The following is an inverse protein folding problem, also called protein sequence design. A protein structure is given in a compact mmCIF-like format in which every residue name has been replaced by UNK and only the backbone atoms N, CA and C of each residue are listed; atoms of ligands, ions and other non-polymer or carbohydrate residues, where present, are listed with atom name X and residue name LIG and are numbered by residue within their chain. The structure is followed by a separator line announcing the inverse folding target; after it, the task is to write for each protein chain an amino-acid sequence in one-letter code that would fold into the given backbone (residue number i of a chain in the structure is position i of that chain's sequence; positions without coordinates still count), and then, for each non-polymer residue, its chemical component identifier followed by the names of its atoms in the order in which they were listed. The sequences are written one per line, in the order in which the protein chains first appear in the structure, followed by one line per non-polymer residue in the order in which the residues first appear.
data_IF_537994429426
#
_entry.id   IF_537994429426
#
_cell.length_a   1.000
_cell.length_b   1.000
_cell.length_c   1.000
_cell.angle_alpha   90.00
_cell.angle_beta   90.00
_cell.angle_gamma   90.00
#
_symmetry.space_group_name_H-M   'P 1'
#
loop_
_entity.id
_entity.type
_entity.pdbx_description
1 polymer ?
#
# COMPACT_ATOMS: atom_id res chain seq x y z
N UNK A 1 -8.00 -27.44 0.65
CA UNK A 1 -8.22 -26.68 0.54
C UNK A 1 -7.90 -25.83 -0.47
N UNK A 2 -8.00 -25.80 -1.57
CA UNK A 2 -7.52 -24.14 -2.48
C UNK A 2 -7.39 -22.78 -1.34
N UNK A 3 -6.56 -22.05 -1.04
CA UNK A 3 -6.84 -20.74 -0.34
C UNK A 3 -7.23 -19.62 -0.86
N UNK A 4 -8.01 -18.54 -0.89
CA UNK A 4 -8.42 -17.80 -2.15
C UNK A 4 -8.12 -16.03 -0.98
N UNK A 5 -8.33 -15.26 -1.79
CA UNK A 5 -8.62 -13.80 -1.79
C UNK A 5 -10.03 -13.46 -1.84
N UNK A 6 -10.41 -12.56 -0.99
CA UNK A 6 -11.88 -11.66 -1.08
C UNK A 6 -11.99 -10.46 -1.49
N UNK A 7 -12.93 -10.47 -1.97
CA UNK A 7 -13.12 -8.65 -2.14
C UNK A 7 -14.51 -8.58 -1.37
N UNK A 8 -14.52 -7.51 -0.72
CA UNK A 8 -15.82 -6.89 -0.12
C UNK A 8 -16.26 -5.57 -0.46
N UNK A 9 -17.85 -6.36 -0.53
CA UNK A 9 -18.34 -4.83 -1.07
C UNK A 9 -19.60 -4.64 -0.30
N UNK A 10 -19.91 -3.68 -0.10
CA UNK A 10 -21.77 -3.19 0.48
C UNK A 10 -22.64 -3.75 -0.95
N UNK A 11 -23.65 -4.27 -0.20
CA UNK A 11 -24.68 -3.92 -1.32
C UNK A 11 -25.39 -2.78 -1.99
N UNK A 12 -25.33 -2.58 -3.03
CA UNK A 12 -25.64 -1.66 -3.59
C UNK A 12 -27.50 -1.06 -3.63
N UNK A 13 -27.77 -2.23 -3.94
CA UNK A 13 -29.48 -2.19 -3.75
C UNK A 13 -30.13 -2.99 -3.27
N UNK A 14 -30.99 -3.22 -2.30
CA UNK A 14 -31.95 -4.03 -1.62
C UNK A 14 -32.12 -5.92 -2.23
N UNK A 15 -32.40 -5.72 -3.24
CA UNK A 15 -32.37 -6.77 -4.00
C UNK A 15 -30.67 -7.69 -4.15
N UNK A 16 -29.86 -6.78 -4.28
CA UNK A 16 -28.90 -7.49 -3.62
C UNK A 16 -28.56 -8.59 -2.44
N UNK A 17 -29.45 -7.96 -1.13
CA UNK A 17 -29.03 -8.73 -0.10
C UNK A 17 -29.83 -10.00 -0.53
N UNK A 18 -28.72 -11.05 -0.05
CA UNK A 18 -29.02 -12.44 -0.19
C UNK A 18 -30.30 -13.15 0.82
N UNK A 19 -31.22 -12.60 1.33
CA UNK A 19 -32.03 -12.57 1.58
C UNK A 19 -32.73 -14.51 1.27
N UNK A 20 -32.69 -15.19 2.24
CA UNK A 20 -33.27 -16.27 2.40
C UNK A 20 -34.98 -16.39 2.06
N UNK A 21 -35.37 -15.51 2.80
CA UNK A 21 -36.76 -15.64 2.89
C UNK A 21 -37.13 -13.89 2.48
N UNK A 22 -37.89 -13.50 0.71
CA UNK A 22 -37.70 -12.19 0.16
C UNK A 22 -38.71 -11.36 0.96
N UNK A 23 -39.71 -11.81 1.48
CA UNK A 23 -40.33 -10.69 2.31
C UNK A 23 -39.58 -9.89 3.25
N UNK A 24 -38.40 -10.39 3.54
CA UNK A 24 -38.08 -9.60 4.71
C UNK A 24 -36.88 -8.18 3.93
N UNK A 25 -37.08 -8.26 3.02
CA UNK A 25 -37.04 -6.59 2.06
C UNK A 25 -37.65 -5.79 2.47
N UNK A 26 -39.62 -6.00 2.51
CA UNK A 26 -40.89 -5.32 2.94
C UNK A 26 -40.41 -4.98 4.50
N UNK A 27 -40.18 -6.16 5.50
CA UNK A 27 -39.80 -5.52 6.83
C UNK A 27 -39.19 -4.65 7.71
N UNK A 28 -39.19 -3.85 8.40
CA UNK A 28 -38.96 -2.30 8.99
C UNK A 28 -37.63 -2.83 9.47
N UNK A 29 -36.00 -1.99 9.04
CA UNK A 29 -35.25 -1.89 9.20
C UNK A 29 -34.36 -2.49 10.41
N UNK A 30 -35.09 -2.27 11.63
CA UNK A 30 -34.21 -2.85 12.55
C UNK A 30 -34.37 -4.85 12.51
N UNK A 31 -35.82 -5.32 12.27
CA UNK A 31 -36.31 -6.75 12.20
C UNK A 31 -35.43 -6.98 11.36
N UNK A 32 -35.05 -6.44 9.75
CA UNK A 32 -34.54 -6.66 8.70
C UNK A 32 -32.01 -6.90 9.79
N UNK A 33 -32.07 -5.93 10.26
CA UNK A 33 -30.71 -5.84 10.50
C UNK A 33 -30.96 -7.36 12.01
N UNK A 34 -31.49 -7.26 12.44
CA UNK A 34 -31.51 -8.80 13.24
C UNK A 34 -31.87 -9.77 13.09
N UNK A 35 -32.35 -9.62 11.83
CA UNK A 35 -32.36 -11.09 10.79
C UNK A 35 -30.71 -11.16 10.10
N UNK A 36 -30.29 -10.24 9.45
CA UNK A 36 -29.15 -10.44 8.96
C UNK A 36 -28.49 -11.09 9.82
N UNK A 37 -28.00 -10.20 11.03
CA UNK A 37 -26.88 -10.78 12.21
C UNK A 37 -26.80 -12.38 12.49
N UNK A 38 -28.30 -12.71 12.81
CA UNK A 38 -28.41 -14.17 12.87
C UNK A 38 -28.36 -15.09 12.12
N UNK A 39 -27.87 -14.95 10.75
CA UNK A 39 -27.79 -15.71 9.49
C UNK A 39 -26.51 -15.37 9.15
N UNK A 40 -26.15 -13.88 8.36
CA UNK A 40 -25.14 -13.17 7.79
C UNK A 40 -25.41 -14.08 6.48
N UNK A 41 -26.29 -13.85 5.84
CA UNK A 41 -26.37 -14.12 4.34
C UNK A 41 -25.46 -12.74 3.76
N UNK A 42 -24.68 -14.12 2.94
CA UNK A 42 -23.23 -13.59 2.09
C UNK A 42 -23.87 -14.02 0.93
N UNK A 43 -23.45 -13.11 -0.14
CA UNK A 43 -23.35 -13.70 -1.73
C UNK A 43 -21.92 -13.73 -2.14
N UNK A 44 -21.56 -15.27 -2.27
CA UNK A 44 -20.04 -15.30 -3.07
C UNK A 44 -20.43 -15.78 -4.09
N UNK A 45 -19.89 -14.76 -4.92
CA UNK A 45 -19.36 -15.40 -6.41
C UNK A 45 -17.93 -15.71 -6.77
N UNK A 46 -17.42 -16.47 -7.46
CA UNK A 46 -15.91 -16.64 -8.08
C UNK A 46 -15.35 -15.57 -9.12
N UNK A 47 -14.78 -14.90 -8.28
CA UNK A 47 -13.58 -14.39 -9.14
C UNK A 47 -12.32 -14.77 -10.32
N UNK A 48 -12.12 -14.52 -11.44
CA UNK A 48 -10.86 -14.55 -11.68
C UNK A 48 -10.01 -13.44 -11.46
N UNK A 49 -8.76 -13.18 -11.37
CA UNK A 49 -7.75 -12.12 -12.00
C UNK A 49 -6.46 -12.81 -12.17
N UNK A 50 -5.55 -12.39 -12.60
CA UNK A 50 -4.29 -12.90 -12.88
C UNK A 50 -4.37 -14.60 -13.08
N UNK A 51 -5.02 -15.53 -13.41
CA UNK A 51 -5.41 -16.95 -13.28
C UNK A 51 -5.80 -17.80 -11.95
N UNK A 52 -5.71 -16.64 -11.33
CA UNK A 52 -6.23 -16.76 -9.46
C UNK A 52 -8.05 -16.81 -8.90
N UNK A 53 -8.15 -17.91 -8.13
CA UNK A 53 -9.31 -18.03 -8.18
C UNK A 53 -9.75 -17.06 -6.40
N UNK A 54 -10.29 -16.26 -6.73
CA UNK A 54 -10.75 -15.75 -5.35
C UNK A 54 -12.39 -15.58 -5.47
N UNK A 55 -12.73 -14.94 -4.09
CA UNK A 55 -14.51 -14.67 -4.12
C UNK A 55 -14.87 -12.75 -4.23
N UNK A 56 -15.58 -12.91 -4.95
CA UNK A 56 -16.37 -11.39 -4.67
C UNK A 56 -17.58 -11.93 -4.15
N UNK A 57 -17.57 -10.89 -2.97
CA UNK A 57 -18.35 -11.21 -1.80
C UNK A 57 -19.25 -9.34 -1.56
N UNK A 58 -20.77 -9.87 -1.30
CA UNK A 58 -21.67 -8.95 -1.46
C UNK A 58 -21.72 -8.89 0.43
N UNK A 59 -21.31 -7.97 1.50
CA UNK A 59 -21.66 -8.06 2.96
C UNK A 59 -23.77 -7.19 2.83
N UNK A 60 -23.96 -7.94 3.76
CA UNK A 60 -25.69 -7.24 3.93
C UNK A 60 -25.38 -6.10 4.30
N UNK A 61 -25.07 -5.09 3.82
CA UNK A 61 -24.90 -3.22 4.40
C UNK A 61 -24.69 -2.68 3.32
N UNK A 62 -26.10 -1.96 3.29
CA UNK A 62 -26.67 -0.82 2.86
C UNK A 62 -25.77 0.17 2.67
N UNK A 63 -25.30 0.56 1.30
CA UNK A 63 -24.90 2.33 1.99
C UNK A 63 -25.03 3.11 2.62
N UNK A 64 -26.60 3.31 2.98
CA UNK A 64 -27.23 4.07 3.80
C UNK A 64 -26.85 4.02 5.71
N UNK A 65 -26.68 2.51 5.62
CA UNK A 65 -26.43 1.67 7.15
C UNK A 65 -25.07 2.29 7.71
N UNK A 66 -23.90 2.59 6.61
CA UNK A 66 -22.30 2.64 7.59
C UNK A 66 -23.23 3.96 8.31
N UNK A 67 -23.56 4.92 7.94
CA UNK A 67 -23.81 5.91 9.39
C UNK A 67 -23.95 5.31 10.65
N UNK A 68 -24.44 3.86 10.90
CA UNK A 68 -24.91 2.71 12.11
C UNK A 68 -23.89 1.98 12.39
N UNK A 69 -22.39 2.80 13.39
CA UNK A 69 -21.16 1.87 13.10
C UNK A 69 -21.22 0.66 13.82
N UNK A 70 -22.19 0.67 14.93
CA UNK A 70 -22.56 -0.69 16.11
C UNK A 70 -23.13 -1.81 14.71
N UNK A 71 -23.82 -1.38 13.85
CA UNK A 71 -24.84 -2.74 13.24
C UNK A 71 -23.33 -2.96 12.06
N UNK A 72 -22.87 -1.73 11.79
CA UNK A 72 -21.98 -2.50 11.17
C UNK A 72 -20.68 -3.72 11.24
N UNK A 73 -19.95 -3.07 12.35
CA UNK A 73 -18.89 -3.89 13.27
C UNK A 73 -19.78 -5.16 13.44
N UNK A 74 -20.90 -5.29 14.10
CA UNK A 74 -21.73 -6.47 14.61
C UNK A 74 -21.40 -7.49 12.82
N UNK A 75 -22.29 -7.33 11.83
CA UNK A 75 -22.04 -7.79 10.85
C UNK A 75 -20.33 -8.33 10.33
N UNK A 76 -19.41 -7.59 10.26
CA UNK A 76 -17.92 -7.55 10.60
C UNK A 76 -17.20 -8.78 10.79
N UNK A 77 -18.29 -8.48 12.60
CA UNK A 77 -17.36 -9.80 13.10
C UNK A 77 -18.42 -11.34 13.08
N UNK A 78 -19.39 -10.86 12.74
CA UNK A 78 -20.19 -11.98 12.10
C UNK A 78 -19.71 -12.62 10.78
N UNK A 79 -19.29 -11.57 9.61
CA UNK A 79 -18.11 -12.22 8.35
C UNK A 79 -16.93 -13.29 9.39
N UNK A 80 -16.08 -12.35 9.74
CA UNK A 80 -15.04 -12.47 10.61
C UNK A 80 -14.92 -14.18 10.99
N UNK A 81 -15.62 -14.45 11.53
CA UNK A 81 -15.98 -15.74 12.28
C UNK A 81 -16.38 -17.12 11.11
N UNK A 82 -17.11 -16.43 9.46
CA UNK A 82 -16.99 -17.11 8.47
C UNK A 82 -16.45 -17.21 7.70
N UNK A 83 -15.29 -16.56 7.51
CA UNK A 83 -13.87 -15.81 6.41
C UNK A 83 -12.94 -16.79 6.99
N UNK A 84 -13.21 -18.16 8.04
CA UNK A 84 -12.21 -18.65 8.22
C UNK A 84 -12.55 -19.88 7.12
N UNK A 85 -13.87 -20.12 7.60
CA UNK A 85 -14.85 -20.97 7.20
C UNK A 85 -14.16 -21.29 5.19
N UNK A 86 -14.19 -20.27 4.47
CA UNK A 86 -14.08 -19.78 3.02
C UNK A 86 -12.33 -19.75 3.16
N UNK A 87 -11.84 -19.93 4.03
CA UNK A 87 -10.05 -20.44 3.90
C UNK A 87 -9.64 -19.36 3.32
N UNK A 88 -9.68 -17.97 2.92
CA UNK A 88 -9.43 -16.63 3.17
C UNK A 88 -8.27 -16.06 3.74
N UNK A 89 -7.51 -16.16 2.96
CA UNK A 89 -6.08 -15.10 3.57
C UNK A 89 -6.03 -13.84 3.37
N UNK A 90 -6.49 -13.36 2.35
CA UNK A 90 -6.33 -11.80 2.39
C UNK A 90 -7.66 -11.16 1.54
N UNK A 91 -8.29 -9.50 2.16
CA UNK A 91 -9.53 -9.34 1.71
C UNK A 91 -8.89 -7.78 1.24
N UNK A 92 -9.73 -7.77 -0.20
CA UNK A 92 -10.08 -6.73 -0.41
C UNK A 92 -11.38 -5.92 -0.16
N UNK A 93 -11.14 -4.30 0.58
CA UNK A 93 -12.56 -3.54 0.75
C UNK A 93 -12.75 -2.90 -0.04
N UNK A 94 -13.71 -2.78 -0.17
CA UNK A 94 -14.73 -1.59 -0.83
C UNK A 94 -14.12 -0.25 -0.35
N UNK A 95 -14.26 0.85 -1.48
CA UNK A 95 -14.02 2.24 -0.88
C UNK A 95 -14.97 2.63 0.51
N UNK A 96 -16.24 2.07 0.84
CA UNK A 96 -16.79 2.29 1.75
C UNK A 96 -16.78 1.41 3.45
N UNK A 97 -15.87 0.76 3.27
CA UNK A 97 -15.86 -0.74 4.21
C UNK A 97 -14.23 -0.09 4.67
N UNK A 98 -13.86 1.27 3.82
CA UNK A 98 -12.06 1.12 4.35
C UNK A 98 -12.24 1.79 5.66
N UNK A 99 -13.47 2.48 6.50
CA UNK A 99 -13.35 3.77 8.09
C UNK A 99 -13.01 2.00 8.81
N UNK A 100 -14.15 0.89 8.15
CA UNK A 100 -13.80 -0.39 9.14
C UNK A 100 -12.82 -1.28 9.36
N UNK A 101 -11.50 -0.68 8.06
CA UNK A 101 -10.37 -1.85 8.30
C UNK A 101 -10.23 -2.38 9.51
N UNK A 102 -10.25 -1.90 10.33
CA UNK A 102 -9.65 -2.47 11.94
C UNK A 102 -10.48 -3.34 12.75
N UNK A 103 -11.68 -3.29 12.08
CA UNK A 103 -12.39 -4.74 12.69
C UNK A 103 -12.83 -5.87 11.90
N UNK A 104 -12.00 -5.72 11.11
CA UNK A 104 -11.48 -7.02 10.11
C UNK A 104 -10.28 -8.25 10.79
N UNK A 105 -10.74 -9.13 10.90
CA UNK A 105 -9.38 -10.17 11.84
C UNK A 105 -8.69 -10.96 10.51
N UNK A 106 -8.48 -10.28 9.14
CA UNK A 106 -7.74 -11.14 8.74
C UNK A 106 -7.19 -10.07 8.27
N UNK A 107 -5.85 -10.75 7.04
CA UNK A 107 -5.22 -9.40 6.35
C UNK A 107 -5.95 -8.46 5.08
N UNK A 108 -5.81 -7.38 5.21
CA UNK A 108 -6.57 -6.05 4.28
C UNK A 108 -5.51 -6.10 3.13
N UNK A 109 -5.66 -6.18 2.19
CA UNK A 109 -4.61 -5.72 1.11
C UNK A 109 -4.79 -3.91 1.32
N UNK A 110 -3.60 -3.49 1.11
CA UNK A 110 -3.37 -1.74 0.99
C UNK A 110 -2.93 -1.58 -0.13
N UNK A 111 -3.41 -0.37 -1.00
CA UNK A 111 -2.58 0.52 -2.19
C UNK A 111 -1.48 0.59 -1.96
N UNK A 112 -0.81 1.34 -0.70
CA UNK A 112 0.41 1.67 -0.05
C UNK A 112 1.44 0.89 -0.14
N UNK A 113 1.39 -0.22 0.19
CA UNK A 113 2.59 -1.12 0.46
C UNK A 113 2.17 -1.71 -0.75
N UNK A 114 1.51 -2.14 -1.85
CA UNK A 114 1.99 -2.42 -3.46
C UNK A 114 2.69 -1.72 -3.92
N UNK A 115 2.81 -0.38 -3.66
CA UNK A 115 3.58 0.44 -4.59
C UNK A 115 4.98 0.56 -4.07
N UNK A 116 5.15 0.42 -2.54
CA UNK A 116 6.23 -0.07 -1.85
C UNK A 116 6.90 -1.47 -2.79
N UNK A 117 6.52 -2.46 -2.78
CA UNK A 117 6.88 -3.23 -3.28
C UNK A 117 7.59 -3.09 -5.16
N UNK A 118 7.08 -2.10 -5.32
CA UNK A 118 7.41 -1.90 -6.99
C UNK A 118 7.97 -0.47 -6.81
N UNK A 119 8.96 0.13 -5.79
CA UNK A 119 9.57 1.10 -5.81
C UNK A 119 10.56 1.52 -6.80
N UNK A 120 11.32 0.33 -7.21
CA UNK A 120 12.33 0.08 -8.61
C UNK A 120 11.36 1.04 -9.68
N UNK A 121 10.28 0.24 -10.06
CA UNK A 121 9.83 0.65 -11.23
C UNK A 121 8.83 2.00 -11.27
N UNK A 122 8.84 2.27 -9.68
CA UNK A 122 8.27 3.98 -9.89
C UNK A 122 9.00 5.22 -9.94
N UNK A 123 10.96 4.26 -9.69
CA UNK A 123 12.18 5.23 -9.43
C UNK A 123 12.38 5.44 -11.25
N UNK A 124 12.14 4.00 -11.76
CA UNK A 124 12.46 4.16 -13.48
C UNK A 124 12.14 5.16 -14.23
N UNK A 125 10.33 5.13 -13.84
CA UNK A 125 9.16 6.04 -14.40
C UNK A 125 9.82 7.64 -14.02
N UNK A 126 10.30 8.07 -12.63
CA UNK A 126 10.71 9.30 -12.36
C UNK A 126 11.87 9.37 -13.04
N UNK A 127 13.32 8.45 -12.96
CA UNK A 127 14.35 9.07 -14.49
C UNK A 127 14.01 8.81 -15.30
N UNK A 128 13.19 8.08 -16.58
CA UNK A 128 12.53 8.58 -17.52
C UNK A 128 12.38 9.94 -18.06
N UNK A 129 11.70 10.76 -16.72
CA UNK A 129 11.63 11.65 -16.99
C UNK A 129 11.57 13.37 -16.54
N UNK A 130 13.75 12.93 -15.69
CA UNK A 130 14.54 13.55 -14.67
C UNK A 130 15.22 14.47 -16.10
N UNK A 131 15.38 13.34 -17.26
CA UNK A 131 16.61 13.76 -18.15
C UNK A 131 18.46 13.45 -17.76
N UNK A 132 18.40 12.45 -16.62
CA UNK A 132 19.34 11.86 -15.34
C UNK A 132 19.63 10.74 -16.10
N UNK A 133 20.97 10.05 -15.67
CA UNK A 133 21.05 8.88 -15.58
C UNK A 133 21.24 8.61 -14.09
N UNK A 134 20.95 6.97 -13.46
CA UNK A 134 20.54 6.64 -12.21
C UNK A 134 21.81 7.07 -11.26
N UNK A 135 22.87 6.76 -12.05
CA UNK A 135 24.70 6.97 -11.15
C UNK A 135 24.36 8.36 -10.71
N UNK A 136 23.98 9.36 -11.17
CA UNK A 136 24.34 10.73 -11.35
C UNK A 136 23.04 11.60 -10.65
N UNK A 137 22.43 10.73 -9.88
CA UNK A 137 21.08 10.90 -9.25
C UNK A 137 21.47 10.82 -7.51
N UNK A 138 21.10 11.95 -6.74
CA UNK A 138 21.03 12.06 -5.26
C UNK A 138 19.84 11.29 -4.89
N UNK A 139 19.82 10.08 -3.70
CA UNK A 139 18.70 9.43 -3.33
C UNK A 139 19.03 10.12 -2.16
N UNK A 140 17.81 10.09 -1.08
CA UNK A 140 17.22 10.45 0.30
C UNK A 140 16.08 9.84 0.77
N UNK A 141 16.34 8.69 1.74
CA UNK A 141 15.55 8.09 2.49
C UNK A 141 15.34 8.73 3.32
N UNK A 142 13.83 9.02 4.07
CA UNK A 142 13.64 9.75 5.36
C UNK A 142 13.09 8.39 5.72
N UNK A 143 13.34 8.40 6.84
CA UNK A 143 13.69 6.94 7.46
C UNK A 143 12.04 6.95 9.20
N UNK A 144 10.83 6.11 8.45
CA UNK A 144 10.35 6.47 9.66
C UNK A 144 9.66 5.01 9.95
N UNK A 145 9.91 3.67 9.40
CA UNK A 145 10.09 2.53 9.54
C UNK A 145 10.94 1.67 9.12
N UNK A 146 12.39 1.74 9.82
CA UNK A 146 13.35 0.83 9.54
C UNK A 146 13.23 -0.76 8.94
N UNK A 147 11.67 -1.48 8.86
CA UNK A 147 11.87 -2.25 7.86
C UNK A 147 11.50 -1.73 5.92
N UNK A 148 10.63 -0.62 6.36
CA UNK A 148 10.25 -0.46 5.07
C UNK A 148 11.46 0.45 4.11
N UNK A 149 11.91 1.27 4.93
CA UNK A 149 13.88 1.64 4.58
C UNK A 149 14.53 0.97 4.25
N UNK A 150 14.78 -0.38 4.77
CA UNK A 150 15.75 -1.27 4.58
C UNK A 150 15.30 -2.59 3.32
N UNK A 151 14.30 -2.71 2.98
CA UNK A 151 13.29 -3.20 1.89
C UNK A 151 13.95 -2.02 0.92
N UNK A 152 14.15 -0.95 0.46
CA UNK A 152 13.71 -0.05 -0.44
C UNK A 152 15.49 0.27 -0.84
N UNK A 153 16.30 0.21 0.27
CA UNK A 153 18.14 0.46 0.64
C UNK A 153 18.49 -0.85 -1.00
N UNK A 154 18.00 -1.86 -0.25
CA UNK A 154 18.61 -3.16 -0.70
C UNK A 154 17.79 -3.06 -2.37
N UNK A 155 16.94 -2.19 -2.71
CA UNK A 155 16.42 -2.26 -4.25
C UNK A 155 17.23 -1.52 -5.22
N UNK A 156 17.65 -0.26 -4.65
CA UNK A 156 18.40 0.27 -4.99
C UNK A 156 20.09 0.40 -5.17
N UNK A 157 20.74 0.34 -3.94
CA UNK A 157 21.91 0.38 -3.61
C UNK A 157 23.24 -0.16 -4.46
N UNK A 158 22.63 -1.17 -5.26
CA UNK A 158 23.79 -1.79 -6.34
C UNK A 158 23.55 -0.35 -7.88
N UNK A 159 22.86 0.32 -7.64
CA UNK A 159 22.75 1.11 -9.24
C UNK A 159 22.93 2.73 -8.30
N UNK A 160 22.98 3.05 -7.77
CA UNK A 160 23.55 4.32 -7.30
C UNK A 160 24.90 4.64 -6.45
N UNK A 161 24.93 6.02 -6.86
CA UNK A 161 26.25 6.54 -6.31
C UNK A 161 26.04 7.47 -5.13
N UNK A 162 25.00 8.25 -5.15
CA UNK A 162 24.97 8.69 -3.38
C UNK A 162 23.56 8.89 -2.96
N UNK A 163 23.25 8.01 -1.39
CA UNK A 163 22.47 7.68 -0.80
C UNK A 163 23.03 8.53 0.71
N UNK A 164 21.67 9.17 0.63
CA UNK A 164 21.13 10.16 2.59
C UNK A 164 20.49 9.83 2.75
N UNK A 165 20.68 9.09 4.12
CA UNK A 165 19.27 8.16 5.03
C UNK A 165 19.12 9.20 6.34
N UNK A 166 17.95 9.81 6.33
CA UNK A 166 17.64 11.05 7.67
C UNK A 166 16.97 10.04 8.21
N UNK A 167 17.52 9.89 9.65
CA UNK A 167 16.91 8.76 10.67
C UNK A 167 17.24 9.54 12.25
N UNK A 168 16.30 9.29 13.08
CA UNK A 168 16.37 8.98 14.35
C UNK A 168 17.53 7.91 15.29
N UNK A 169 17.83 6.28 14.56
CA UNK A 169 18.31 5.91 14.92
C UNK A 169 19.51 5.26 13.78
N UNK A 170 20.40 5.82 14.07
CA UNK A 170 21.09 5.91 12.68
C UNK A 170 22.16 4.54 13.12
N UNK A 171 22.01 4.18 14.48
CA UNK A 171 22.82 2.63 15.35
C UNK A 171 22.29 1.53 14.31
N UNK A 172 20.82 1.57 13.76
CA UNK A 172 19.96 0.50 12.78
C UNK A 172 20.90 0.33 11.60
N UNK A 173 21.85 1.18 10.61
CA UNK A 173 21.85 1.32 9.50
C UNK A 173 23.51 1.34 9.52
N UNK A 174 23.95 1.33 10.88
CA UNK A 174 25.44 1.11 10.62
C UNK A 174 26.22 0.05 10.01
N UNK A 175 25.89 -1.39 10.44
CA UNK A 175 25.84 -2.63 9.86
C UNK A 175 25.84 -2.84 8.22
N UNK A 176 24.84 -1.80 7.91
CA UNK A 176 24.49 -2.26 6.19
C UNK A 176 25.03 -1.32 5.50
N UNK A 177 25.35 -0.44 6.02
CA UNK A 177 26.03 1.11 5.45
C UNK A 177 27.70 0.60 4.95
N UNK A 178 28.63 -0.09 6.30
CA UNK A 178 29.70 -0.52 6.14
C UNK A 178 29.46 -2.06 4.66
N UNK A 179 28.52 -2.90 5.06
CA UNK A 179 28.64 -3.99 3.97
C UNK A 179 28.27 -3.11 2.38
N UNK A 180 27.67 -2.51 2.25
CA UNK A 180 27.17 -1.76 1.27
C UNK A 180 28.05 -1.17 0.54
N UNK A 181 28.74 -0.37 1.78
CA UNK A 181 30.13 0.48 1.02
C UNK A 181 31.70 -0.67 0.28
N UNK A 182 31.52 -1.74 1.18
CA UNK A 182 32.37 -2.86 1.05
C UNK A 182 32.45 -3.64 -0.39
N UNK A 183 30.81 -3.39 -0.74
CA UNK A 183 30.13 -4.75 -1.75
C UNK A 183 30.33 -3.42 -3.15
N UNK A 184 30.17 -2.27 -2.94
CA UNK A 184 29.76 -1.66 -4.38
C UNK A 184 30.80 -0.38 -3.97
N UNK A 185 31.27 0.41 -3.36
CA UNK A 185 31.97 1.60 -2.85
C UNK A 185 30.71 2.54 -2.87
N UNK A 186 29.56 2.52 -2.56
CA UNK A 186 28.41 3.31 -2.54
C UNK A 186 28.72 4.36 -1.56
N UNK A 187 28.91 5.20 -1.54
CA UNK A 187 28.93 6.47 -0.17
C UNK A 187 27.70 6.37 0.85
N UNK A 188 27.36 6.07 1.60
CA UNK A 188 25.66 6.42 2.66
C UNK A 188 26.72 7.31 3.77
N UNK A 189 25.57 8.55 3.31
CA UNK A 189 25.41 9.52 4.38
C UNK A 189 23.88 9.37 5.56
N UNK A 190 24.52 9.33 6.77
CA UNK A 190 23.53 9.47 7.63
C UNK A 190 23.23 10.89 8.29
N UNK A 191 22.06 11.17 8.45
CA UNK A 191 21.89 12.93 8.91
C UNK A 191 20.48 12.52 9.67
N UNK A 192 19.92 13.38 10.96
CA UNK A 192 18.95 13.35 11.90
C UNK A 192 17.88 14.25 11.27
N UNK A 193 16.61 14.46 11.51
CA UNK A 193 15.65 15.12 11.63
C UNK A 193 16.04 17.00 11.76
N UNK A 194 16.92 17.04 12.69
CA UNK A 194 17.32 18.46 12.75
C UNK A 194 17.97 19.04 11.73
N UNK A 195 18.28 18.66 10.65
CA UNK A 195 19.45 19.30 9.94
C UNK A 195 18.39 20.48 9.52
N UNK A 196 19.40 21.36 9.11
CA UNK A 196 18.80 23.23 8.55
C UNK A 196 20.06 23.21 7.24
N UNK A 197 21.01 22.29 6.96
CA UNK A 197 21.71 22.76 5.72
C UNK A 197 21.11 21.86 3.97
N UNK A 198 21.55 22.30 3.38
CA UNK A 198 20.69 21.92 2.27
C UNK A 198 21.28 20.66 1.91
N UNK A 199 20.24 19.76 1.24
CA UNK A 199 20.63 18.34 1.20
C UNK A 199 20.62 17.32 -0.38
N UNK A 200 21.99 17.43 -1.01
CA UNK A 200 21.85 17.43 -2.60
C UNK A 200 20.25 16.13 -2.61
N UNK A 201 19.15 16.39 -3.63
CA UNK A 201 18.51 15.22 -3.61
C UNK A 201 17.43 15.59 -5.28
N UNK A 202 17.66 14.10 -5.52
CA UNK A 202 16.75 14.24 -6.99
C UNK A 202 15.42 13.27 -6.46
N UNK A 203 15.91 12.25 -5.95
CA UNK A 203 14.91 11.68 -5.59
C UNK A 203 14.53 11.00 -3.97
N UNK A 204 13.76 12.03 -3.61
CA UNK A 204 13.39 11.49 -2.48
C UNK A 204 12.30 10.28 -1.60
N UNK A 205 12.52 9.52 -1.16
CA UNK A 205 11.59 8.77 -0.65
C UNK A 205 11.11 8.65 0.88
N UNK A 206 9.85 9.04 0.79
CA UNK A 206 9.25 9.16 2.70
C UNK A 206 8.66 7.87 3.04
N UNK A 207 9.43 7.01 3.70
CA UNK A 207 9.32 6.55 4.89
C UNK A 207 8.37 6.41 5.96
N UNK A 208 8.52 8.01 6.82
CA UNK A 208 7.72 8.21 7.80
C UNK A 208 6.34 9.34 7.24
N UNK A 209 5.63 8.60 8.20
CA UNK A 209 4.17 9.10 8.79
C UNK A 209 4.53 10.89 9.62
N UNK A 210 5.66 10.57 10.00
CA UNK A 210 5.92 11.79 10.85
C UNK A 210 6.31 13.01 9.84
N UNK A 211 5.23 14.14 10.66
CA UNK A 211 5.65 15.81 10.41
C UNK A 211 6.75 16.30 10.27
N UNK A 212 7.72 16.43 9.67
CA UNK A 212 8.65 16.78 9.91
C UNK A 212 9.37 17.95 8.97
N UNK A 213 10.20 18.67 8.84
CA UNK A 213 10.58 20.07 8.23
C UNK A 213 11.61 19.44 7.24
N UNK A 214 12.07 18.45 6.75
CA UNK A 214 13.22 18.16 6.52
C UNK A 214 13.36 18.45 5.09
N UNK A 215 11.69 18.54 4.35
CA UNK A 215 11.58 18.79 3.20
C UNK A 215 11.57 20.04 2.94
N UNK A 216 12.11 21.43 3.78
CA UNK A 216 13.01 22.47 3.44
C UNK A 216 14.34 22.49 3.14
N UNK A 217 14.99 21.10 3.12
CA UNK A 217 16.11 21.09 3.07
C UNK A 217 16.54 20.67 1.60
N UNK A 218 15.49 19.99 0.84
CA UNK A 218 16.14 19.53 -0.05
C UNK A 218 15.97 20.71 -1.50
N UNK A 219 16.62 20.27 -2.66
CA UNK A 219 16.72 20.70 -3.80
C UNK A 219 15.15 21.12 -4.84
N UNK A 220 15.21 21.98 -5.19
CA UNK A 220 14.18 22.78 -6.42
C UNK A 220 14.11 21.45 -7.28
N UNK A 221 13.10 21.17 -8.03
CA UNK A 221 12.51 20.06 -9.01
C UNK A 221 12.85 18.63 -8.43
N UNK A 222 12.74 18.37 -7.33
CA UNK A 222 13.06 17.26 -6.38
C UNK A 222 11.79 16.22 -6.98
N UNK A 223 11.74 14.83 -6.97
CA UNK A 223 10.74 14.42 -6.90
C UNK A 223 10.71 13.56 -5.48
N UNK A 224 9.72 13.85 -4.72
CA UNK A 224 9.38 13.27 -3.17
C UNK A 224 8.27 12.19 -3.63
N UNK A 225 8.54 11.12 -3.48
CA UNK A 225 7.80 10.16 -3.35
C UNK A 225 6.98 9.78 -1.64
N UNK A 226 5.92 10.08 -1.66
CA UNK A 226 5.67 9.81 -0.19
C UNK A 226 3.63 8.98 -0.18
N UNK A 227 4.01 7.61 -0.10
CA UNK A 227 2.86 6.99 -0.63
C UNK A 227 1.69 6.84 1.03
N UNK A 228 2.90 7.49 2.35
CA UNK A 228 1.95 7.36 3.63
C UNK A 228 1.60 7.97 4.29
N UNK A 229 1.37 9.72 4.14
CA UNK A 229 1.23 10.76 4.42
C UNK A 229 -0.05 11.10 4.73
N UNK A 230 -0.63 11.73 5.27
CA UNK A 230 -1.88 11.87 5.72
C UNK A 230 -1.87 13.90 4.36
N UNK A 231 -3.17 13.52 3.61
CA UNK A 231 -3.69 14.70 3.65
C UNK A 231 -2.97 16.28 3.39
N UNK A 232 -3.11 16.54 5.11
CA UNK A 232 -2.86 18.00 5.13
C UNK A 232 -1.40 17.74 5.40
N UNK A 233 -0.78 16.54 5.70
CA UNK A 233 1.03 17.00 5.17
C UNK A 233 1.13 17.06 3.99
N UNK A 234 0.84 16.45 2.94
CA UNK A 234 0.71 16.75 2.06
C UNK A 234 0.27 18.08 1.49
N UNK A 235 -0.75 18.58 1.63
CA UNK A 235 -1.07 20.11 1.62
C UNK A 235 -0.13 20.88 2.03
N UNK A 236 0.44 20.84 2.91
CA UNK A 236 1.25 21.36 3.45
C UNK A 236 2.61 21.28 3.25
N UNK A 237 3.60 20.78 2.53
CA UNK A 237 4.62 20.42 1.85
C UNK A 237 4.10 21.34 0.56
N UNK A 238 3.16 20.93 -0.09
CA UNK A 238 2.84 21.80 -1.53
C UNK A 238 2.89 22.66 -1.51
N UNK A 239 2.15 23.79 -0.56
CA UNK A 239 1.94 24.69 0.37
C UNK A 239 2.90 25.94 -0.04
N UNK A 240 4.17 24.86 0.65
CA UNK A 240 5.60 25.57 1.42
C UNK A 240 6.75 25.50 0.10
N UNK A 241 6.54 24.26 -0.76
CA UNK A 241 7.28 23.92 -1.69
C UNK A 241 6.31 23.53 -2.88
N UNK A 242 6.46 24.34 -3.59
CA UNK A 242 5.61 24.58 -5.39
C UNK A 242 6.20 24.23 -5.67
N UNK A 243 7.81 24.05 -5.42
CA UNK A 243 9.04 23.74 -6.20
C UNK A 243 9.48 22.44 -6.80
N UNK A 244 8.80 21.18 -5.73
CA UNK A 244 8.94 19.67 -5.41
C UNK A 244 7.93 19.64 -6.12
N UNK A 245 7.91 18.27 -7.10
CA UNK A 245 7.15 17.21 -7.64
C UNK A 245 7.31 16.04 -6.47
N UNK A 246 5.86 15.75 -5.94
CA UNK A 246 5.17 15.46 -4.79
C UNK A 246 4.54 13.81 -5.37
N UNK A 247 5.14 13.04 -5.70
CA UNK A 247 4.45 11.25 -5.85
C UNK A 247 3.64 10.79 -4.81
N UNK A 248 2.08 11.06 -4.77
CA UNK A 248 1.35 10.43 -4.00
C UNK A 248 0.48 9.24 -3.98
N UNK A 249 0.52 8.84 -5.77
CA UNK A 249 0.29 7.90 -6.03
C UNK A 249 0.31 7.19 -7.74
N UNK A 250 0.54 6.67 -8.20
CA UNK A 250 0.99 5.61 -9.05
C UNK A 250 -0.15 5.36 -9.79
N UNK A 251 -0.44 5.11 -11.20
CA UNK A 251 -1.14 4.01 -12.11
C UNK A 251 0.26 2.89 -12.07
N UNK A 252 -0.68 1.52 -11.61
CA UNK A 252 0.26 0.66 -12.00
C UNK A 252 -0.86 -1.15 -13.21
N UNK A 253 0.28 -0.92 -14.32
CA UNK A 253 -0.64 -2.00 -15.07
C UNK A 253 0.47 -3.23 -14.65
N UNK A 254 -0.40 -4.29 -14.70
CA UNK A 254 -0.18 -5.63 -14.89
C UNK A 254 -0.38 -6.32 -16.08
N UNK A 255 0.80 -6.62 -16.88
CA UNK A 255 0.37 -7.46 -17.85
C UNK A 255 -0.33 -6.37 -19.26
N UNK A 256 0.33 -5.27 -19.15
CA UNK A 256 -0.14 -3.62 -20.00
C UNK A 256 -1.37 -3.45 -19.39
N UNK A 257 -2.39 -4.18 -18.56
CA UNK A 257 -3.97 -3.71 -18.46
C UNK A 257 -3.56 -2.79 -16.94
N UNK A 258 -4.43 -1.65 -16.76
CA UNK A 258 -4.29 -0.62 -15.48
C UNK A 258 -5.30 -1.99 -14.47
N UNK A 259 -4.55 -2.11 -13.17
CA UNK A 259 -4.89 -3.07 -12.23
C UNK A 259 -5.43 -2.43 -11.03
N UNK A 260 -6.28 -2.61 -10.48
CA UNK A 260 -5.81 -1.95 -8.87
C UNK A 260 -5.31 -2.48 -7.93
N UNK A 261 -4.62 -1.73 -7.46
CA UNK A 261 -3.77 -1.81 -6.57
C UNK A 261 -4.06 -2.80 -5.59
N UNK A 262 -5.04 -2.35 -4.43
CA UNK A 262 -5.66 -2.81 -3.29
C UNK A 262 -5.86 -4.75 -3.87
N UNK A 263 -6.42 -4.68 -4.89
CA UNK A 263 -6.64 -6.23 -5.40
C UNK A 263 -5.50 -6.94 -5.52
N UNK A 264 -4.33 -6.41 -6.52
CA UNK A 264 -3.19 -6.39 -6.89
C UNK A 264 -2.24 -7.57 -5.80
N UNK A 265 -2.12 -6.22 -4.95
CA UNK A 265 -1.72 -6.58 -3.72
C UNK A 265 -2.53 -7.96 -2.93
N UNK A 266 -3.96 -8.07 -2.63
CA UNK A 266 -4.78 -9.11 -2.35
C UNK A 266 -4.30 -10.42 -2.86
N UNK A 267 -4.13 -10.20 -4.13
CA UNK A 267 -3.45 -11.91 -4.98
C UNK A 267 -2.20 -11.93 -4.36
N UNK A 268 -1.10 -10.77 -4.52
CA UNK A 268 -0.01 -11.26 -4.20
C UNK A 268 0.80 -11.63 -2.19
N UNK A 269 -0.64 -11.35 -1.59
CA UNK A 269 -0.77 -11.93 -0.29
C UNK A 269 -1.65 -13.17 -0.03
N UNK A 270 -2.10 -13.22 -0.76
CA UNK A 270 -3.08 -15.02 -0.86
C UNK A 270 -2.07 -16.00 -1.43
N UNK A 271 -1.18 -15.42 -2.28
CA UNK A 271 -0.13 -16.52 -3.45
C UNK A 271 0.28 -16.92 -2.64
N UNK A 272 1.35 -15.66 -1.81
CA UNK A 272 2.51 -16.10 -0.93
C UNK A 272 2.66 -15.69 0.63
N UNK A 273 3.91 -16.56 1.02
CA UNK A 273 4.02 -16.67 2.26
C UNK A 273 4.77 -15.38 3.23
N UNK A 274 5.80 -15.76 2.15
CA UNK A 274 6.74 -14.49 2.27
C UNK A 274 6.19 -12.91 2.17
N UNK A 275 5.43 -12.69 1.39
CA UNK A 275 4.86 -11.14 1.05
C UNK A 275 3.65 -11.10 2.23
N UNK A 276 3.21 -12.16 2.73
CA UNK A 276 2.06 -12.31 3.96
C UNK A 276 3.24 -11.54 5.58
N UNK A 277 4.29 -12.54 5.43
CA UNK A 277 5.55 -12.54 6.58
C UNK A 277 5.86 -10.69 6.63
N UNK A 278 6.35 -10.53 5.34
CA UNK A 278 6.63 -9.26 5.23
C UNK A 278 5.70 -7.83 5.67
N UNK A 279 4.65 -8.04 4.96
CA UNK A 279 3.83 -7.56 5.39
C UNK A 279 2.62 -7.25 7.17
N UNK A 280 3.25 -8.06 7.47
CA UNK A 280 2.52 -8.81 8.97
C UNK A 280 3.53 -8.14 9.79
N UNK A 281 5.15 -8.72 9.83
CA UNK A 281 6.42 -8.98 10.85
C UNK A 281 7.03 -8.09 10.16
N UNK A 282 7.18 -6.59 9.17
CA UNK A 282 8.34 -6.46 8.20
C UNK A 282 9.47 -7.31 7.28
N UNK A 283 10.05 -6.40 7.13
CA UNK A 283 11.07 -7.06 6.02
C UNK A 283 11.94 -7.28 6.62
N UNK A 284 12.66 -8.64 6.04
CA UNK A 284 14.11 -9.18 6.76
C UNK A 284 14.78 -9.24 5.35
N UNK A 285 16.69 -8.76 5.53
CA UNK A 285 17.11 -8.16 4.56
C UNK A 285 17.53 -10.10 3.49
N UNK A 286 16.90 -11.33 4.75
CA UNK A 286 17.10 -12.89 4.46
C UNK A 286 16.00 -12.82 3.65
N UNK A 287 14.94 -11.76 2.91
CA UNK A 287 13.57 -11.74 2.39
C UNK A 287 14.25 -11.34 0.89
N UNK A 288 14.88 -10.92 0.60
CA UNK A 288 15.01 -9.66 -0.80
C UNK A 288 14.92 -10.60 -2.03
N UNK A 289 15.74 -11.84 -2.14
CA UNK A 289 15.71 -12.77 -3.57
C UNK A 289 14.64 -13.18 -3.58
N UNK A 290 13.96 -13.71 -2.62
CA UNK A 290 12.41 -14.67 -2.57
C UNK A 290 11.89 -13.25 -3.06
N UNK A 291 11.50 -12.00 -2.36
CA UNK A 291 10.80 -10.97 -3.01
C UNK A 291 10.98 -10.82 -4.44
N UNK A 292 11.93 -10.25 -4.68
CA UNK A 292 12.02 -9.86 -5.92
C UNK A 292 11.75 -11.52 -6.96
N UNK A 293 11.94 -12.05 -6.59
CA UNK A 293 11.62 -13.96 -7.69
C UNK A 293 9.98 -13.43 -7.60
N UNK A 294 9.45 -13.14 -6.71
CA UNK A 294 8.22 -13.42 -6.02
C UNK A 294 7.44 -12.40 -7.61
N UNK A 295 7.52 -10.82 -6.54
CA UNK A 295 7.61 -9.55 -7.27
C UNK A 295 7.82 -9.78 -9.45
N UNK A 296 9.03 -10.73 -9.84
CA UNK A 296 9.61 -10.07 -10.87
C UNK A 296 8.40 -12.13 -11.69
N UNK A 297 7.41 -12.76 -11.24
CA UNK A 297 6.81 -13.11 -12.14
C UNK A 297 5.59 -12.54 -12.71
N UNK A 298 5.27 -11.52 -11.93
CA UNK A 298 4.57 -10.00 -12.81
C UNK A 298 5.19 -9.10 -13.67
N UNK A 299 4.68 -9.15 -14.85
CA UNK A 299 5.04 -7.54 -15.93
C UNK A 299 4.48 -6.20 -15.26
N UNK A 300 4.73 -5.59 -14.31
CA UNK A 300 4.44 -4.40 -13.81
C UNK A 300 5.36 -3.64 -14.47
N UNK A 301 4.31 -2.37 -14.63
CA UNK A 301 4.66 -1.27 -15.80
C UNK A 301 4.15 -0.18 -14.59
N UNK A 302 4.70 0.80 -14.29
CA UNK A 302 4.15 2.34 -13.74
C UNK A 302 4.09 3.09 -14.58
N UNK A 303 3.00 3.86 -14.51
CA UNK A 303 2.38 4.52 -15.91
C UNK A 303 2.60 5.92 -15.06
N UNK A 304 1.28 6.77 -15.10
CA UNK A 304 1.16 7.79 -14.55
C UNK A 304 1.67 8.08 -12.95
N UNK A 305 2.20 9.07 -13.23
CA UNK A 305 2.53 9.45 -11.38
C UNK A 305 1.89 10.84 -10.85
N UNK A 306 1.14 10.94 -10.13
CA UNK A 306 -0.71 11.26 -9.33
C UNK A 306 0.51 12.22 -8.31
N UNK A 307 -0.45 13.63 -7.83
CA UNK A 307 -0.27 14.18 -6.97
C UNK A 307 -1.66 14.48 -6.46
N UNK A 308 -1.88 14.07 -5.35
CA UNK A 308 -3.14 14.24 -5.10
C UNK A 308 -4.15 13.75 -5.75
N UNK A 309 -4.37 12.78 -6.51
CA UNK A 309 -5.45 12.88 -8.23
C UNK A 309 -5.13 13.13 -9.30
N UNK A 310 -4.08 14.08 -9.02
CA UNK A 310 -3.96 15.21 -10.76
C UNK A 310 -2.39 14.41 -11.05
N UNK A 311 -2.75 14.27 -12.67
CA UNK A 311 -1.21 14.18 -12.79
C UNK A 311 -0.20 15.04 -12.93
N UNK A 312 0.89 14.46 -12.52
CA UNK A 312 1.99 15.32 -12.22
C UNK A 312 2.79 15.94 -13.19
N UNK A 313 3.08 14.96 -14.61
CA UNK A 313 3.62 15.13 -15.82
C UNK A 313 2.96 14.11 -16.71
#
# INVERSE_FOLDING_TARGET
MYKKYAVLRCASDIHDLPLRNPLMRYMPKKMRRGHILKRLPAFASEVNHLDLTGLDITLPIMEEELCHEQYVKDVISEWNQKAMLYNINATVLSKELRPFRDTFNGLIADKNHIQFLYMDAVIEEIIKRSHKELKDMNFVLIDGDNSRTTYIMNQIYDHINNLTIITSQPEHFEKSIEAIYEETGLAVWITNYNITQRIPSDIIINCSQHSNKVFYCFDEGSYMIDFISDDDKIKNILIKRSDIHLVTEVDMLVESRLMNKELFHGILLNENRILRSMYMYGYKSTMFEKVSQILGKYQVEIGKLYQRGETII
#
